data_IF_365779923300
#
_entry.id   IF_365779923300
#
_cell.length_a   1.000
_cell.length_b   1.000
_cell.length_c   1.000
_cell.angle_alpha   90.00
_cell.angle_beta   90.00
_cell.angle_gamma   90.00
#
_symmetry.space_group_name_H-M   'P 1'
#
loop_
_entity.id
_entity.type
_entity.pdbx_description
1 polymer ?
#
# COMPACT_ATOMS: atom_id res chain seq x y z
N UNK A 1 26.99 14.22 14.57
CA UNK A 1 25.69 12.95 13.74
C UNK A 1 26.00 12.63 12.40
N UNK A 2 25.99 11.76 12.19
CA UNK A 2 26.12 11.04 11.10
C UNK A 2 24.74 10.56 10.26
N UNK A 3 24.49 11.66 9.30
CA UNK A 3 22.77 11.84 9.04
C UNK A 3 22.73 9.83 8.30
N UNK A 4 22.53 9.25 8.72
CA UNK A 4 22.11 7.96 8.66
C UNK A 4 20.71 8.08 8.54
N UNK A 5 20.07 8.79 7.64
CA UNK A 5 18.21 8.60 7.67
C UNK A 5 18.22 6.93 8.29
N UNK A 6 17.97 6.47 9.83
CA UNK A 6 17.05 5.49 9.98
C UNK A 6 15.86 5.28 9.15
N UNK A 7 15.47 4.89 7.93
CA UNK A 7 14.44 5.07 7.33
C UNK A 7 12.82 3.96 8.21
N UNK A 8 12.67 5.08 9.76
CA UNK A 8 11.84 4.40 10.20
C UNK A 8 10.63 5.06 10.34
N UNK A 9 9.41 4.15 10.69
CA UNK A 9 8.19 4.92 10.68
C UNK A 9 7.58 5.49 11.83
N UNK A 10 7.13 6.60 11.84
CA UNK A 10 6.54 7.13 13.24
C UNK A 10 5.42 7.78 13.01
N UNK A 11 4.78 7.80 14.29
CA UNK A 11 3.54 8.61 14.59
C UNK A 11 3.15 9.72 15.83
N UNK A 12 2.75 10.15 15.27
CA UNK A 12 2.78 11.60 16.45
C UNK A 12 1.11 11.46 16.89
N UNK A 13 0.94 11.02 18.04
CA UNK A 13 -0.29 11.49 18.91
C UNK A 13 -0.12 12.74 19.48
N UNK A 14 -1.25 13.33 19.25
CA UNK A 14 -1.70 14.90 19.98
C UNK A 14 -3.07 14.77 20.06
N UNK A 15 -3.41 15.47 21.94
CA UNK A 15 -5.11 15.01 21.99
C UNK A 15 -5.22 16.67 21.78
N UNK A 16 -4.57 17.41 22.31
CA UNK A 16 -4.50 19.12 22.35
C UNK A 16 -4.12 19.95 20.94
N UNK A 17 -3.58 19.59 20.52
CA UNK A 17 -2.74 20.10 18.82
C UNK A 17 -1.39 20.96 19.46
N UNK A 18 -0.91 20.82 20.87
CA UNK A 18 -0.54 21.60 21.26
C UNK A 18 1.34 20.67 21.93
N UNK A 19 0.60 19.13 22.51
CA UNK A 19 1.48 18.22 22.87
C UNK A 19 2.06 17.25 22.06
N UNK A 20 2.82 16.59 22.15
CA UNK A 20 3.16 15.65 21.21
C UNK A 20 3.29 14.19 21.51
N UNK A 21 3.50 13.02 21.63
CA UNK A 21 3.85 11.78 21.88
C UNK A 21 4.09 11.15 20.80
N UNK A 22 5.96 10.88 20.35
CA UNK A 22 5.79 9.94 19.09
C UNK A 22 6.34 8.21 19.26
N UNK A 23 5.87 7.82 18.42
CA UNK A 23 5.61 6.18 18.54
C UNK A 23 6.20 5.56 17.48
N UNK A 24 7.15 4.47 17.71
CA UNK A 24 7.63 4.13 16.92
C UNK A 24 6.39 3.14 15.93
N UNK A 25 6.30 3.09 14.98
CA UNK A 25 5.32 2.25 13.46
C UNK A 25 6.15 0.96 13.46
N UNK A 26 7.46 0.81 12.57
CA UNK A 26 8.05 0.11 12.04
C UNK A 26 9.56 0.52 11.98
N UNK A 27 10.37 -0.11 11.94
CA UNK A 27 11.83 -0.01 11.71
C UNK A 27 12.67 -1.24 11.45
N UNK A 28 13.29 -1.49 10.61
CA UNK A 28 14.51 -2.40 10.06
C UNK A 28 15.40 -2.46 11.26
N UNK A 29 15.85 -3.48 12.75
CA UNK A 29 16.76 -3.47 13.34
C UNK A 29 18.08 -3.74 12.75
N UNK A 30 18.30 -4.34 11.52
CA UNK A 30 19.60 -4.97 10.75
C UNK A 30 19.75 -3.63 9.59
N UNK A 31 18.76 -2.34 9.92
CA UNK A 31 19.16 -1.18 8.59
C UNK A 31 19.55 -1.26 7.52
N UNK A 32 18.52 -2.54 7.02
CA UNK A 32 18.84 -2.47 5.37
C UNK A 32 17.95 -2.39 4.84
N UNK A 33 16.72 -2.09 5.67
CA UNK A 33 15.46 -1.95 4.52
C UNK A 33 15.31 0.00 4.55
N UNK A 34 14.62 0.67 3.40
CA UNK A 34 14.52 2.24 3.94
C UNK A 34 13.22 2.00 4.06
N UNK A 35 12.41 2.46 4.43
CA UNK A 35 10.93 2.91 4.90
C UNK A 35 10.66 4.33 4.08
N UNK A 36 9.97 4.13 2.62
CA UNK A 36 10.37 5.42 2.18
C UNK A 36 8.66 6.12 2.03
N UNK A 37 8.25 7.17 1.15
CA UNK A 37 7.21 7.92 0.96
C UNK A 37 6.22 6.71 0.64
N UNK A 38 4.83 7.45 0.90
CA UNK A 38 3.69 6.68 0.51
C UNK A 38 3.14 5.83 0.98
N UNK A 39 2.32 6.14 2.42
CA UNK A 39 2.08 5.36 3.79
C UNK A 39 0.40 5.33 3.60
N UNK A 40 -0.05 4.35 3.46
CA UNK A 40 -1.62 4.05 3.47
C UNK A 40 -1.78 4.21 5.18
N UNK A 41 -2.73 4.53 5.43
CA UNK A 41 -3.38 4.44 6.68
C UNK A 41 -5.23 3.75 6.82
N UNK A 42 -5.22 3.30 7.25
CA UNK A 42 -6.80 2.90 7.81
C UNK A 42 -7.27 2.13 8.67
N UNK A 43 -8.30 2.55 9.38
CA UNK A 43 -8.89 1.49 10.32
C UNK A 43 -10.11 0.61 9.90
N UNK A 44 -9.74 -0.44 10.98
CA UNK A 44 -10.94 -1.20 10.75
C UNK A 44 -11.74 -1.25 11.93
N UNK A 45 -13.18 -1.82 11.59
CA UNK A 45 -14.03 -2.07 12.14
C UNK A 45 -14.22 -1.98 13.61
N UNK A 46 -13.45 -2.59 13.92
CA UNK A 46 -13.41 -2.67 15.34
C UNK A 46 -12.07 -2.26 16.15
N UNK A 47 -11.98 -1.29 15.12
CA UNK A 47 -10.86 0.05 15.74
C UNK A 47 -9.11 -0.56 15.41
N UNK A 48 -9.19 -1.56 15.26
CA UNK A 48 -7.30 -1.62 14.92
C UNK A 48 -7.09 -0.37 14.03
N UNK A 49 -5.98 0.29 13.86
CA UNK A 49 -5.32 1.13 12.88
C UNK A 49 -4.35 0.26 12.44
N UNK A 50 -3.96 -0.01 11.07
CA UNK A 50 -3.02 -0.12 9.77
C UNK A 50 -2.38 0.79 9.04
N UNK A 51 -1.40 0.40 8.66
CA UNK A 51 -0.16 1.43 7.82
C UNK A 51 0.70 0.75 6.75
N UNK A 52 0.69 1.00 6.21
CA UNK A 52 1.04 -0.05 4.96
C UNK A 52 2.41 0.79 4.32
N UNK A 53 3.45 0.65 3.91
CA UNK A 53 4.13 1.67 3.60
C UNK A 53 5.22 0.66 2.77
N UNK A 54 5.49 1.57 1.24
CA UNK A 54 6.78 0.92 0.58
C UNK A 54 7.72 1.27 1.50
N UNK A 55 8.73 -0.01 0.78
CA UNK A 55 10.39 -0.58 1.46
C UNK A 55 10.93 -0.22 0.53
N UNK A 56 12.35 -0.15 0.06
CA UNK A 56 13.30 0.00 -0.49
C UNK A 56 14.54 -1.10 0.07
N UNK A 57 15.14 -1.64 -0.99
CA UNK A 57 15.62 -2.74 -0.18
C UNK A 57 14.87 -3.83 -0.36
N UNK A 58 15.98 -4.85 0.40
CA UNK A 58 15.34 -6.35 0.29
C UNK A 58 15.34 -6.94 -0.87
N UNK A 59 13.73 -7.40 -0.37
CA UNK A 59 13.17 -7.92 -1.36
C UNK A 59 11.45 -7.84 -2.19
N UNK A 60 11.76 -5.94 -1.71
CA UNK A 60 10.60 -4.94 -2.19
C UNK A 60 9.33 -5.24 -1.65
N UNK A 61 9.21 -5.86 -0.85
CA UNK A 61 8.04 -6.46 0.09
C UNK A 61 7.86 -4.82 0.46
N UNK A 62 6.47 -4.54 0.65
CA UNK A 62 5.93 -3.53 1.42
C UNK A 62 5.67 -4.49 2.98
N UNK A 63 5.47 -3.64 3.67
CA UNK A 63 5.55 -3.75 5.34
C UNK A 63 4.40 -2.65 5.99
N UNK A 64 4.16 -3.47 6.93
CA UNK A 64 2.50 -3.69 7.61
C UNK A 64 2.76 -3.23 9.32
N UNK A 65 2.85 -2.06 9.85
CA UNK A 65 2.52 -1.84 11.14
C UNK A 65 1.20 -1.95 11.57
N UNK A 66 0.52 -2.66 12.39
CA UNK A 66 -0.64 -2.62 13.10
C UNK A 66 -0.47 -2.12 14.54
N UNK A 67 -1.36 -1.26 15.05
CA UNK A 67 -1.88 -1.16 16.64
C UNK A 67 -3.57 -1.59 16.80
N UNK A 68 -3.62 -1.69 18.10
CA UNK A 68 -5.00 -2.27 18.47
C UNK A 68 -5.39 -1.03 19.95
N UNK A 69 -4.58 -0.07 19.83
CA UNK A 69 -4.06 0.80 21.01
C UNK A 69 -4.19 2.40 20.95
N UNK A 70 -5.06 2.60 19.98
CA UNK A 70 -5.20 3.77 19.12
C UNK A 70 -3.90 4.27 18.82
N UNK A 71 -2.77 3.79 18.19
CA UNK A 71 -1.46 4.03 17.73
C UNK A 71 -0.47 4.24 18.68
N UNK A 72 -0.66 3.74 19.87
CA UNK A 72 0.18 4.15 21.14
C UNK A 72 1.26 2.47 20.83
N UNK A 73 1.10 1.59 20.52
CA UNK A 73 1.71 0.66 20.46
C UNK A 73 2.06 -0.41 19.24
N UNK A 74 3.00 -0.59 18.22
CA UNK A 74 2.68 -1.35 17.22
C UNK A 74 3.04 -2.63 16.81
N UNK A 75 3.02 -3.23 16.06
CA UNK A 75 3.78 -4.33 15.83
C UNK A 75 3.76 -4.33 14.30
N UNK A 76 4.76 -4.62 13.88
CA UNK A 76 5.14 -4.90 11.80
C UNK A 76 5.30 -5.69 11.84
N UNK A 77 5.51 -6.22 10.45
CA UNK A 77 6.06 -6.92 9.58
C UNK A 77 5.99 -6.78 8.08
N UNK A 78 6.65 -7.33 7.00
CA UNK A 78 6.36 -8.04 5.85
C UNK A 78 5.23 -8.00 5.60
N UNK A 79 3.94 -7.93 4.50
CA UNK A 79 3.04 -8.05 3.96
C UNK A 79 2.71 -9.07 3.16
N UNK A 80 3.47 -9.45 2.72
CA UNK A 80 3.74 -10.42 1.48
C UNK A 80 3.31 -9.82 -0.42
N UNK A 81 3.17 -8.40 -0.06
CA UNK A 81 3.09 -7.71 -1.24
C UNK A 81 4.05 -7.27 -1.81
N UNK A 82 4.56 -7.91 -2.82
CA UNK A 82 5.48 -7.01 -3.62
C UNK A 82 5.50 -6.13 -4.86
N UNK A 83 5.52 -4.98 -4.53
CA UNK A 83 5.30 -3.42 -5.48
C UNK A 83 5.41 -2.11 -4.80
N UNK A 84 4.96 -1.10 -4.92
CA UNK A 84 4.64 -0.28 -5.00
C UNK A 84 4.17 0.98 -5.94
N UNK A 85 3.60 1.77 -5.47
CA UNK A 85 2.77 2.43 -3.65
C UNK A 85 1.94 1.79 -3.40
N UNK A 86 1.67 1.58 -1.99
CA UNK A 86 0.44 1.38 -1.89
C UNK A 86 -0.97 2.30 -1.78
N UNK A 87 -1.39 2.68 -3.18
CA UNK A 87 -2.11 3.44 -3.13
C UNK A 87 -3.52 4.10 -3.37
N UNK A 88 -4.10 2.72 -3.45
CA UNK A 88 -5.91 2.40 -3.73
C UNK A 88 -6.32 1.32 -2.98
N UNK A 89 -6.76 1.51 -1.65
CA UNK A 89 -7.81 1.13 -0.62
C UNK A 89 -8.79 1.27 -0.59
N UNK A 90 -9.96 0.22 -1.09
CA UNK A 90 -11.31 0.35 -1.15
C UNK A 90 -12.17 -0.65 0.02
N UNK A 91 -13.18 -0.30 0.70
CA UNK A 91 -13.99 -1.21 1.02
C UNK A 91 -14.74 -1.72 0.05
N UNK A 92 -14.84 -3.26 -0.23
CA UNK A 92 -16.31 -3.08 -1.41
C UNK A 92 -17.68 -3.60 -0.88
N UNK A 93 -18.49 -3.57 -1.80
CA UNK A 93 -19.69 -3.64 -1.51
C UNK A 93 -20.26 -5.83 -0.80
N UNK A 94 -19.39 -6.21 -1.03
CA UNK A 94 -19.11 -7.34 -0.49
C UNK A 94 -18.26 -8.03 0.57
N UNK A 95 -17.83 -6.74 1.61
CA UNK A 95 -17.43 -6.65 2.92
C UNK A 95 -15.96 -7.05 2.52
N UNK A 96 -15.40 -7.52 1.21
CA UNK A 96 -13.86 -7.49 1.22
C UNK A 96 -13.24 -6.46 1.31
N UNK A 97 -12.23 -5.95 1.38
CA UNK A 97 -10.91 -4.58 1.16
C UNK A 97 -10.05 -5.54 -0.17
N UNK A 98 -10.16 -4.21 -0.79
CA UNK A 98 -9.37 -3.85 -2.17
C UNK A 98 -8.22 -3.14 -2.37
N UNK A 99 -6.97 -3.37 -2.33
CA UNK A 99 -5.62 -2.78 -2.30
C UNK A 99 -5.00 -2.92 -3.86
N UNK A 100 -5.04 -1.68 -4.32
CA UNK A 100 -4.61 -1.60 -5.69
C UNK A 100 -2.90 -0.99 -5.78
N UNK A 101 -2.42 -1.39 -6.30
CA UNK A 101 -0.93 -0.75 -6.34
C UNK A 101 -0.42 -1.39 -7.83
N UNK A 102 1.23 -0.14 -7.88
CA UNK A 102 2.16 -0.49 -8.95
C UNK A 102 2.67 -1.87 -8.62
N UNK A 103 2.95 -2.24 -9.51
CA UNK A 103 3.98 -3.56 -9.80
C UNK A 103 5.79 -3.27 -11.02
N UNK A 104 6.85 -2.66 -10.18
CA UNK A 104 7.77 -1.95 -10.83
C UNK A 104 8.51 -3.21 -11.01
N UNK A 105 8.71 -4.21 -11.50
CA UNK A 105 9.41 -5.66 -11.33
C UNK A 105 8.62 -5.64 -12.88
N UNK A 106 9.41 -6.59 -13.83
CA UNK A 106 9.78 -6.96 -15.72
C UNK A 106 8.28 -8.20 -15.05
N UNK A 107 7.40 -8.48 -15.46
CA UNK A 107 6.43 -7.00 -16.63
C UNK A 107 5.69 -6.15 -15.47
N UNK A 108 5.86 -4.77 -16.09
CA UNK A 108 5.54 -3.50 -15.57
C UNK A 108 4.32 -3.56 -15.63
N UNK A 109 3.39 -2.94 -14.57
CA UNK A 109 2.31 -2.84 -14.69
C UNK A 109 1.19 -2.57 -13.40
N UNK A 110 0.15 -2.46 -13.65
CA UNK A 110 -0.74 -2.28 -12.05
C UNK A 110 -1.51 -3.53 -11.80
N UNK A 111 -1.58 -3.88 -10.25
CA UNK A 111 -2.01 -5.12 -9.80
C UNK A 111 -2.93 -4.87 -8.97
N UNK A 112 -3.73 -6.02 -8.09
CA UNK A 112 -4.76 -6.04 -6.77
C UNK A 112 -3.80 -6.77 -6.21
N UNK A 113 -4.40 -6.54 -4.70
CA UNK A 113 -4.88 -8.03 -3.72
C UNK A 113 -5.91 -7.80 -3.10
N UNK A 114 -6.91 -8.63 -2.30
CA UNK A 114 -8.06 -8.88 -1.85
C UNK A 114 -7.53 -9.28 -0.15
N UNK A 115 -8.43 -8.76 0.12
CA UNK A 115 -8.42 -8.90 2.10
C UNK A 115 -9.73 -8.76 2.50
N UNK A 116 -10.15 -10.46 3.21
CA UNK A 116 -11.45 -10.91 3.73
C UNK A 116 -11.26 -10.13 5.48
N UNK A 117 -10.04 -9.45 5.93
CA UNK A 117 -10.07 -8.76 7.46
C UNK A 117 -10.08 -7.17 7.59
N UNK A 118 -10.69 -6.45 6.62
CA UNK A 118 -10.50 -5.45 6.12
C UNK A 118 -9.09 -4.90 6.08
N UNK A 119 -7.82 -5.17 5.34
CA UNK A 119 -6.51 -4.79 5.14
C UNK A 119 -5.40 -5.62 6.20
N UNK A 120 -5.95 -6.02 7.46
CA UNK A 120 -5.38 -7.07 8.56
C UNK A 120 -4.53 -7.88 7.93
N UNK A 121 -4.44 -8.77 6.33
CA UNK A 121 -3.92 -9.39 5.39
C UNK A 121 -4.47 -9.47 4.32
N UNK A 122 -3.62 -9.87 3.59
CA UNK A 122 -3.69 -9.90 1.96
C UNK A 122 -3.59 -11.39 1.23
N UNK A 123 -4.32 -11.41 0.14
CA UNK A 123 -4.55 -12.62 -0.60
C UNK A 123 -3.15 -12.74 -1.60
N UNK A 124 -2.01 -12.30 -1.25
CA UNK A 124 -1.05 -12.62 -2.31
C UNK A 124 -0.59 -13.89 -3.59
N UNK A 125 -1.61 -15.03 -3.17
CA UNK A 125 -1.28 -15.92 -3.59
C UNK A 125 -2.43 -15.97 -5.24
N UNK A 126 -3.28 -15.17 -5.10
CA UNK A 126 -4.75 -14.80 -5.58
C UNK A 126 -4.14 -13.12 -6.43
N UNK A 127 -3.56 -12.76 -6.76
CA UNK A 127 -2.88 -11.35 -7.25
C UNK A 127 -3.61 -10.99 -8.18
N UNK A 128 -4.25 -10.19 -8.48
CA UNK A 128 -4.94 -9.86 -9.41
C UNK A 128 -4.10 -9.08 -10.68
N UNK A 129 -3.70 -8.93 -11.60
CA UNK A 129 -2.92 -8.07 -12.42
C UNK A 129 -3.98 -7.41 -13.43
N UNK A 130 -4.02 -6.15 -13.42
CA UNK A 130 -4.71 -5.18 -14.27
C UNK A 130 -4.25 -4.90 -15.44
N UNK A 131 -2.63 -4.72 -15.10
CA UNK A 131 -1.94 -4.31 -16.24
C UNK A 131 -0.59 -4.85 -16.35
N UNK A 132 0.22 -5.41 -17.52
CA UNK A 132 1.51 -6.33 -17.74
C UNK A 132 1.87 -5.47 -18.66
N UNK A 133 1.59 -4.64 -18.90
CA UNK A 133 2.31 -3.92 -20.39
C UNK A 133 2.71 -2.96 -20.70
N UNK A 134 3.53 -2.42 -19.23
CA UNK A 134 4.44 -1.39 -19.33
C UNK A 134 5.76 -1.55 -19.64
N UNK A 135 5.92 -0.27 -20.03
CA UNK A 135 7.44 0.06 -20.90
C UNK A 135 8.56 0.18 -20.13
N UNK A 136 8.22 -0.11 -18.60
CA UNK A 136 8.99 0.51 -17.60
C UNK A 136 8.76 0.85 -16.24
N UNK A 137 9.90 1.15 -15.35
CA UNK A 137 9.28 0.91 -13.70
C UNK A 137 8.36 2.61 -13.48
N UNK A 138 8.62 3.44 -14.01
CA UNK A 138 8.09 4.96 -13.83
C UNK A 138 6.28 4.52 -14.57
N UNK A 139 5.66 3.96 -13.01
CA UNK A 139 4.57 4.04 -13.68
C UNK A 139 3.88 3.36 -11.90
N UNK A 140 2.71 3.66 -11.32
CA UNK A 140 2.19 3.54 -10.30
C UNK A 140 0.77 4.72 -9.98
N UNK A 141 0.81 4.49 -8.67
CA UNK A 141 -0.18 5.75 -8.02
C UNK A 141 -1.68 4.91 -8.26
N UNK A 142 -1.77 3.92 -8.48
CA UNK A 142 -3.75 3.46 -8.36
C UNK A 142 -4.42 4.17 -7.53
N UNK A 143 -5.41 4.73 -7.88
CA UNK A 143 -6.51 5.05 -6.90
C UNK A 143 -7.88 4.25 -7.54
N UNK A 144 -8.22 3.51 -6.86
CA UNK A 144 -9.74 2.70 -7.05
C UNK A 144 -11.46 3.16 -6.29
N UNK A 145 -12.13 2.95 -7.06
CA UNK A 145 -13.17 3.08 -6.26
C UNK A 145 -14.15 2.11 -7.26
N UNK A 146 -15.23 1.28 -6.19
CA UNK A 146 -16.44 0.38 -6.61
C UNK A 146 -17.73 1.70 -7.11
N UNK A 147 -17.74 1.08 -8.51
CA UNK A 147 -18.86 1.73 -9.10
C UNK A 147 -20.73 1.28 -8.65
N UNK A 148 -21.38 1.59 -8.72
CA UNK A 148 -22.93 1.17 -8.56
C UNK A 148 -23.01 -0.34 -9.16
N UNK A 149 -22.53 -0.30 -10.14
CA UNK A 149 -22.92 -1.65 -11.08
C UNK A 149 -21.87 -2.81 -10.64
N UNK A 150 -21.43 -2.54 -9.76
CA UNK A 150 -20.25 -3.58 -9.17
C UNK A 150 -18.59 -3.17 -9.18
N UNK A 151 -18.60 -2.69 -10.60
CA UNK A 151 -16.99 -2.79 -11.18
C UNK A 151 -16.31 -2.06 -10.33
N UNK A 152 -15.30 -2.33 -10.54
CA UNK A 152 -14.08 -1.12 -10.03
C UNK A 152 -13.50 -0.62 -11.27
N UNK A 153 -13.36 0.97 -10.95
CA UNK A 153 -12.62 2.02 -12.05
C UNK A 153 -11.66 2.02 -11.04
N UNK A 154 -10.58 2.07 -11.81
CA UNK A 154 -8.78 2.21 -11.16
C UNK A 154 -8.12 3.13 -12.27
N UNK A 155 -7.66 4.58 -11.48
CA UNK A 155 -6.93 5.49 -12.81
C UNK A 155 -5.60 5.25 -11.77
N UNK A 156 -4.45 5.22 -13.00
CA UNK A 156 -2.58 5.32 -12.35
C UNK A 156 -2.40 6.43 -13.74
N UNK A 157 -1.02 6.71 -13.28
CA UNK A 157 -0.20 6.72 -14.16
C UNK A 157 1.00 5.53 -14.77
N UNK A 158 0.78 5.78 -16.38
CA UNK A 158 1.67 4.32 -17.17
C UNK A 158 2.64 4.99 -17.91
N UNK A 159 3.76 4.36 -18.09
CA UNK A 159 4.64 4.50 -19.19
C UNK A 159 4.04 2.94 -19.86
N UNK A 160 3.97 3.65 -21.35
CA UNK A 160 3.60 2.34 -22.41
C UNK A 160 5.28 2.12 -23.19
N UNK A 161 5.31 1.33 -23.68
CA UNK A 161 6.22 0.95 -24.52
C UNK A 161 6.83 1.80 -25.53
N UNK A 162 6.12 2.60 -25.91
CA UNK A 162 6.78 3.98 -26.69
C UNK A 162 7.48 5.25 -26.00
N UNK A 163 7.86 4.72 -23.96
CA UNK A 163 8.54 5.38 -23.31
C UNK A 163 7.20 6.85 -23.42
N UNK A 164 6.06 7.01 -23.52
CA UNK A 164 5.37 8.09 -22.55
C UNK A 164 4.26 7.56 -21.65
N UNK A 165 4.79 8.87 -21.00
CA UNK A 165 3.87 8.57 -19.33
C UNK A 165 2.91 9.32 -19.78
N UNK A 166 1.88 8.74 -19.26
CA UNK A 166 0.45 9.51 -19.64
C UNK A 166 -0.57 8.71 -18.05
N UNK A 167 -1.58 9.54 -17.63
CA UNK A 167 -2.86 8.93 -17.43
C UNK A 167 -3.43 7.66 -18.01
N UNK A 168 -3.75 6.80 -17.21
CA UNK A 168 -4.63 5.91 -17.69
C UNK A 168 -5.88 5.48 -16.74
N UNK A 169 -6.83 4.62 -17.27
CA UNK A 169 -7.92 3.90 -16.57
C UNK A 169 -8.48 3.01 -17.08
N UNK A 170 -8.44 2.11 -16.13
CA UNK A 170 -9.10 0.20 -16.12
C UNK A 170 -10.54 0.21 -15.55
N UNK A 171 -11.26 0.02 -16.64
CA UNK A 171 -12.95 -0.67 -15.32
C UNK A 171 -12.58 -2.24 -15.67
N UNK A 172 -12.71 -3.19 -14.20
CA UNK A 172 -12.73 -3.96 -14.18
C UNK A 172 -13.57 -4.79 -13.30
N UNK A 173 -13.79 -5.99 -13.25
CA UNK A 173 -14.71 -6.93 -12.07
C UNK A 173 -13.82 -7.45 -11.07
N UNK A 174 -13.90 -7.45 -9.73
CA UNK A 174 -13.38 -8.04 -8.75
C UNK A 174 -13.47 -9.42 -8.85
N UNK A 175 -12.61 -10.73 -9.44
CA UNK A 175 -13.16 -11.98 -9.19
C UNK A 175 -14.31 -12.58 -8.17
N UNK A 176 -14.57 -13.70 -8.26
CA UNK A 176 -15.91 -14.28 -7.34
C UNK A 176 -15.07 -14.88 -6.45
#
# INVERSE_FOLDING_TARGET
ADGKDSGDVFVTLTADGRTAETHRVMGDPDEKLQFTEETLVEQTDDGAIWVLTRVEGGDDQMWQGVSRDGGVTWTSRPSGIVGHPPSGFVKLQDGRALLTYGYRHAPFGIRAVLSNDEGLTWDTEHTIVLRNDGGGYDLGYPRSTQLQNGNIFTIYYFTGDNRITHIAGTVWQVPK
#
